data_IF_944895423299
#
_entry.id   IF_944895423299
#
_cell.length_a   1.000
_cell.length_b   1.000
_cell.length_c   1.000
_cell.angle_alpha   90.00
_cell.angle_beta   90.00
_cell.angle_gamma   90.00
#
_symmetry.space_group_name_H-M   'P 1'
#
loop_
_entity.id
_entity.type
_entity.pdbx_description
1 polymer ?
#
# COMPACT_ATOMS: atom_id res chain seq x y z
N UNK A 1 52.06 -0.74 -15.09
CA UNK A 1 50.77 -0.32 -16.19
C UNK A 1 49.54 -1.14 -15.71
N UNK A 2 49.69 -1.97 -15.36
CA UNK A 2 48.36 -3.49 -15.31
C UNK A 2 47.95 -2.78 -13.88
N UNK A 3 48.68 -2.26 -13.12
CA UNK A 3 48.12 -2.51 -11.48
C UNK A 3 46.89 -0.99 -11.22
N UNK A 4 47.19 0.08 -12.31
CA UNK A 4 45.78 1.24 -12.64
C UNK A 4 44.70 1.30 -13.66
N UNK A 5 45.07 -0.32 -13.84
CA UNK A 5 44.09 -1.28 -14.75
C UNK A 5 42.85 -1.38 -14.05
N UNK A 6 43.32 -2.14 -12.56
CA UNK A 6 42.45 -3.40 -11.75
C UNK A 6 41.73 -1.97 -10.97
N UNK A 7 42.21 -1.03 -10.42
CA UNK A 7 41.60 0.24 -9.81
C UNK A 7 40.70 1.31 -10.16
N UNK A 8 41.20 1.09 -11.68
CA UNK A 8 40.21 1.42 -12.57
C UNK A 8 38.74 1.09 -12.47
N UNK A 9 39.33 -0.44 -12.57
CA UNK A 9 37.79 -1.24 -13.24
C UNK A 9 36.78 -1.61 -11.83
N UNK A 10 37.85 -1.61 -10.88
CA UNK A 10 36.87 -1.92 -9.49
C UNK A 10 36.21 -0.46 -9.37
N UNK A 11 36.56 0.60 -9.57
CA UNK A 11 36.22 2.45 -9.20
C UNK A 11 34.97 2.17 -10.31
N UNK A 12 34.95 2.01 -11.25
CA UNK A 12 34.14 2.01 -12.17
C UNK A 12 32.80 0.77 -11.44
N UNK A 13 32.89 -0.35 -11.36
CA UNK A 13 32.15 -1.07 -10.61
C UNK A 13 31.47 -0.95 -9.27
N UNK A 14 31.79 -0.15 -8.49
CA UNK A 14 31.40 0.37 -7.29
C UNK A 14 30.59 1.66 -7.81
N UNK A 15 31.09 2.11 -8.49
CA UNK A 15 30.34 3.47 -8.95
C UNK A 15 28.95 2.83 -9.52
N UNK A 16 29.09 1.81 -10.58
CA UNK A 16 27.73 1.23 -10.82
C UNK A 16 26.85 0.72 -10.21
N UNK A 17 27.46 -0.18 -9.32
CA UNK A 17 26.47 -0.93 -7.81
C UNK A 17 25.80 0.21 -7.00
N UNK A 18 26.79 1.78 -6.42
CA UNK A 18 26.03 2.67 -6.08
C UNK A 18 24.63 3.03 -6.77
N UNK A 19 24.34 3.11 -8.59
CA UNK A 19 23.45 3.82 -9.22
C UNK A 19 22.15 3.01 -9.10
N UNK A 20 22.87 1.56 -9.14
CA UNK A 20 21.30 0.63 -9.06
C UNK A 20 20.77 0.42 -7.85
N UNK A 21 21.46 1.19 -6.83
CA UNK A 21 20.49 0.77 -5.51
C UNK A 21 20.39 1.98 -5.54
N UNK A 22 20.35 3.10 -5.78
CA UNK A 22 19.21 4.22 -5.71
C UNK A 22 18.22 4.49 -7.21
N UNK A 23 17.95 3.43 -8.02
CA UNK A 23 16.51 3.73 -8.50
C UNK A 23 16.14 3.23 -7.74
N UNK A 24 15.64 2.72 -6.43
CA UNK A 24 14.62 2.06 -5.60
C UNK A 24 12.80 3.21 -5.36
N UNK A 25 13.33 4.38 -5.05
CA UNK A 25 12.25 5.43 -4.46
C UNK A 25 12.31 6.32 -5.06
N UNK A 26 12.29 6.39 -6.68
CA UNK A 26 11.66 7.62 -7.21
C UNK A 26 9.53 7.61 -7.58
N UNK A 27 9.23 7.68 -5.95
CA UNK A 27 8.00 8.55 -5.92
C UNK A 27 7.48 9.43 -7.07
N UNK A 28 7.41 8.84 -8.41
CA UNK A 28 6.53 9.99 -9.43
C UNK A 28 5.61 10.58 -9.62
N UNK A 29 6.03 11.95 -8.85
CA UNK A 29 4.98 13.27 -8.22
C UNK A 29 4.38 13.52 -9.74
N UNK A 30 4.01 12.34 -10.70
CA UNK A 30 3.65 13.00 -11.41
C UNK A 30 2.51 12.86 -11.51
N UNK A 31 1.45 14.09 -12.72
CA UNK A 31 0.36 14.09 -12.63
C UNK A 31 -0.69 12.78 -13.04
N UNK A 32 -1.75 12.76 -11.71
CA UNK A 32 -2.71 11.35 -11.79
C UNK A 32 -3.40 11.55 -12.97
N UNK A 33 -3.09 10.94 -13.90
CA UNK A 33 -3.63 10.09 -15.34
C UNK A 33 -4.99 9.47 -14.70
N UNK A 34 -6.25 9.92 -14.47
CA UNK A 34 -7.49 9.27 -14.39
C UNK A 34 -8.14 8.41 -15.96
N UNK A 35 -8.75 7.07 -15.53
CA UNK A 35 -9.36 6.38 -16.50
C UNK A 35 -8.53 5.41 -17.33
N UNK A 36 -9.01 4.18 -18.38
CA UNK A 36 -8.65 2.88 -18.68
C UNK A 36 -8.86 2.02 -18.19
N UNK A 37 -8.20 1.18 -18.63
CA UNK A 37 -8.53 -0.62 -18.24
C UNK A 37 -7.37 -1.00 -17.63
N UNK A 38 -7.41 -1.47 -16.45
CA UNK A 38 -6.45 -1.70 -15.51
C UNK A 38 -6.84 -3.45 -16.12
N UNK A 39 -5.78 -4.13 -17.07
CA UNK A 39 -5.63 -5.86 -16.86
C UNK A 39 -4.88 -6.14 -15.27
N UNK A 40 -5.35 -6.76 -14.66
CA UNK A 40 -4.65 -7.50 -13.69
C UNK A 40 -5.29 -8.55 -13.68
N UNK A 41 -4.03 -9.57 -13.26
CA UNK A 41 -4.19 -11.35 -13.09
C UNK A 41 -3.69 -11.52 -11.30
N UNK A 42 -4.85 -12.31 -11.36
CA UNK A 42 -4.59 -12.93 -10.14
C UNK A 42 -4.19 -14.55 -9.98
N UNK A 43 -3.43 -15.11 -9.44
CA UNK A 43 -2.82 -16.59 -9.16
C UNK A 43 -4.04 -17.62 -8.48
N UNK A 44 -4.97 -17.18 -8.26
CA UNK A 44 -5.68 -17.98 -7.53
C UNK A 44 -6.91 -18.30 -8.24
N UNK A 45 -7.96 -18.97 -7.74
CA UNK A 45 -9.49 -19.30 -8.29
C UNK A 45 -9.90 -18.52 -7.39
N UNK A 46 -10.88 -17.67 -7.00
CA UNK A 46 -11.90 -16.90 -5.85
C UNK A 46 -12.52 -18.09 -5.52
N UNK A 47 -12.85 -18.33 -4.35
CA UNK A 47 -13.61 -19.32 -3.18
C UNK A 47 -14.67 -18.91 -3.04
N UNK A 48 -15.03 -17.34 -2.90
CA UNK A 48 -16.32 -16.95 -2.53
C UNK A 48 -16.02 -15.22 -2.68
N UNK A 49 -16.91 -14.73 -2.57
CA UNK A 49 -17.33 -13.04 -2.68
C UNK A 49 -17.78 -12.80 -1.47
N UNK A 50 -18.06 -13.11 -0.52
CA UNK A 50 -18.22 -13.12 0.90
C UNK A 50 -16.81 -12.86 1.69
N UNK A 51 -16.01 -11.74 2.13
CA UNK A 51 -15.53 -11.71 2.91
C UNK A 51 -15.32 -11.40 4.04
N UNK A 52 -16.44 -12.07 4.68
CA UNK A 52 -16.69 -12.46 6.19
C UNK A 52 -16.22 -13.84 6.27
N UNK A 53 -16.28 -14.58 4.95
CA UNK A 53 -16.29 -16.02 5.51
C UNK A 53 -14.81 -16.51 4.32
N UNK A 54 -14.27 -15.60 3.94
CA UNK A 54 -12.73 -15.88 2.97
C UNK A 54 -11.82 -15.09 3.62
N UNK A 55 -10.75 -15.46 4.01
CA UNK A 55 -9.42 -15.27 4.57
C UNK A 55 -8.01 -15.15 3.76
N UNK A 56 -8.34 -15.74 2.44
CA UNK A 56 -6.96 -16.18 1.22
C UNK A 56 -6.45 -15.15 1.17
N UNK A 57 -5.81 -15.12 0.01
CA UNK A 57 -4.72 -13.80 -0.68
C UNK A 57 -5.87 -13.87 -1.66
N UNK A 58 -6.04 -14.54 -2.66
CA UNK A 58 -6.71 -14.99 -3.59
C UNK A 58 -8.45 -14.66 -4.24
N UNK A 59 -8.81 -13.90 -2.45
CA UNK A 59 -9.84 -12.80 -2.55
C UNK A 59 -9.84 -11.38 -1.65
N UNK A 60 -8.72 -11.38 -0.83
CA UNK A 60 -8.24 -9.77 -0.35
C UNK A 60 -7.93 -9.50 -1.42
N UNK A 61 -6.77 -9.95 -2.19
CA UNK A 61 -6.30 -8.52 -3.23
C UNK A 61 -7.13 -8.35 -3.97
N UNK A 62 -7.88 -9.01 -5.13
CA UNK A 62 -8.99 -8.44 -5.87
C UNK A 62 -10.19 -7.95 -5.57
N UNK A 63 -10.32 -8.01 -4.17
CA UNK A 63 -11.67 -7.86 -3.68
C UNK A 63 -11.36 -6.05 -2.83
N UNK A 64 -10.52 -6.24 -2.03
CA UNK A 64 -10.36 -5.02 -0.92
C UNK A 64 -10.24 -3.85 -1.57
N UNK A 65 -9.82 -3.46 -2.62
CA UNK A 65 -10.52 -2.43 -3.53
C UNK A 65 -11.75 -1.88 -3.87
N UNK A 66 -12.58 -2.37 -3.36
CA UNK A 66 -13.86 -2.46 -3.37
C UNK A 66 -14.88 -2.35 -2.73
N UNK A 67 -14.24 -2.17 -0.46
CA UNK A 67 -14.19 -1.97 0.38
C UNK A 67 -13.98 -1.11 0.92
N UNK A 68 -14.15 0.08 1.59
CA UNK A 68 -14.20 0.85 2.02
C UNK A 68 -13.82 -0.21 4.00
N UNK A 69 -12.62 0.72 4.10
CA UNK A 69 -12.50 0.07 6.10
C UNK A 69 -12.56 1.34 7.21
N UNK A 70 -12.95 0.43 8.35
CA UNK A 70 -12.59 2.18 9.30
C UNK A 70 -11.36 2.69 9.32
N UNK A 71 -9.64 1.99 8.98
CA UNK A 71 -8.43 1.76 8.78
C UNK A 71 -8.04 1.23 7.93
N UNK A 72 -7.39 2.17 7.46
CA UNK A 72 -6.87 0.98 6.08
C UNK A 72 -5.02 1.65 6.12
N UNK A 73 -4.06 0.27 5.78
CA UNK A 73 -2.33 0.35 5.28
C UNK A 73 -2.56 1.81 4.85
N UNK A 74 -1.49 2.26 4.72
CA UNK A 74 -0.75 3.80 4.57
C UNK A 74 -0.10 3.66 3.17
N UNK A 75 -1.17 4.23 2.19
CA UNK A 75 -1.08 4.02 0.66
C UNK A 75 0.15 4.87 0.28
N UNK A 76 0.71 5.96 1.15
CA UNK A 76 2.23 6.47 0.74
C UNK A 76 3.68 5.61 1.22
N UNK A 77 3.01 4.60 2.57
CA UNK A 77 3.82 3.51 2.92
C UNK A 77 3.39 2.11 3.01
N UNK A 78 3.15 1.87 1.63
CA UNK A 78 2.72 0.62 1.55
C UNK A 78 3.73 -0.93 2.59
N UNK A 79 5.02 -0.59 2.55
CA UNK A 79 5.71 -1.25 3.05
C UNK A 79 5.63 -1.58 4.96
N UNK A 80 4.93 -0.18 5.37
CA UNK A 80 5.05 -0.48 7.00
C UNK A 80 4.22 -1.49 7.52
N UNK A 81 4.61 -2.07 8.31
CA UNK A 81 3.65 -2.88 8.87
C UNK A 81 2.60 -2.66 10.04
N UNK A 82 2.81 -1.06 10.20
CA UNK A 82 2.39 -0.71 11.69
C UNK A 82 1.63 0.74 11.23
N UNK A 83 2.03 1.24 10.06
CA UNK A 83 1.73 2.62 9.72
C UNK A 83 -0.17 2.46 8.73
N UNK A 84 -0.72 2.26 10.18
CA UNK A 84 -2.57 2.63 9.64
C UNK A 84 -2.97 4.27 9.29
N UNK A 85 -3.75 4.21 8.43
CA UNK A 85 -4.24 5.88 8.26
C UNK A 85 -5.96 5.85 7.93
N UNK A 86 -6.33 6.64 8.50
CA UNK A 86 -8.00 6.90 8.58
C UNK A 86 -8.53 6.39 7.23
N UNK A 87 -9.19 5.68 7.05
CA UNK A 87 -10.47 5.06 5.34
C UNK A 87 -11.61 6.49 5.36
N UNK A 88 -12.32 5.57 6.79
CA UNK A 88 -14.09 5.82 6.56
C UNK A 88 -13.87 7.28 7.59
N UNK A 89 -13.15 6.84 8.53
CA UNK A 89 -12.79 7.66 9.71
C UNK A 89 -12.28 8.78 9.71
N UNK A 90 -12.42 9.84 10.09
CA UNK A 90 -11.94 11.30 10.19
C UNK A 90 -10.48 11.39 11.00
N UNK A 91 -9.39 12.09 11.20
CA UNK A 91 -8.70 12.29 12.02
C UNK A 91 -7.35 11.20 11.86
N UNK A 92 -6.83 10.95 12.80
CA UNK A 92 -5.33 10.21 13.05
C UNK A 92 -6.36 8.68 13.47
N UNK A 93 -5.50 8.03 13.11
CA UNK A 93 -5.60 6.65 13.96
C UNK A 93 -4.82 6.37 15.07
N UNK A 94 -5.09 6.59 16.68
CA UNK A 94 -4.41 6.56 17.40
C UNK A 94 -4.24 4.87 17.77
N UNK A 95 -2.92 4.78 17.53
CA UNK A 95 -2.44 3.12 18.25
C UNK A 95 -2.48 2.73 19.28
N UNK A 96 -2.55 4.17 20.56
CA UNK A 96 -2.42 3.06 22.30
C UNK A 96 -3.77 3.24 22.16
N UNK A 97 -4.84 3.81 21.60
CA UNK A 97 -6.17 3.90 22.02
C UNK A 97 -6.11 4.29 23.16
N UNK A 98 -7.36 4.05 23.98
CA UNK A 98 -7.80 4.42 25.31
C UNK A 98 -7.42 3.62 26.50
N UNK A 99 -7.95 4.10 27.82
CA UNK A 99 -7.67 2.85 28.52
C UNK A 99 -6.60 1.48 28.18
N UNK A 100 -5.64 1.81 28.58
CA UNK A 100 -4.32 1.19 27.84
C UNK A 100 -4.43 0.21 26.60
N UNK A 101 -5.33 0.81 25.59
CA UNK A 101 -5.34 -0.14 24.11
C UNK A 101 -6.30 -0.78 24.23
N UNK A 102 -7.37 -0.95 25.19
CA UNK A 102 -9.25 -1.59 25.21
C UNK A 102 -9.83 -0.91 24.43
N UNK A 103 -9.95 0.39 24.47
CA UNK A 103 -11.12 1.18 24.21
C UNK A 103 -10.66 1.95 22.77
N UNK A 104 -11.31 1.90 21.62
CA UNK A 104 -10.90 2.79 20.70
C UNK A 104 -12.02 3.40 19.74
N UNK A 105 -12.33 4.89 20.03
CA UNK A 105 -13.27 5.80 19.39
C UNK A 105 -12.66 6.34 18.19
N UNK A 106 -14.16 5.88 17.21
CA UNK A 106 -13.83 6.55 15.85
C UNK A 106 -14.63 7.30 15.55
N UNK A 107 -14.49 8.63 14.64
CA UNK A 107 -15.55 9.51 14.17
C UNK A 107 -15.48 8.93 12.35
N UNK A 108 -16.84 8.67 12.40
CA UNK A 108 -17.21 8.26 10.95
C UNK A 108 -17.57 9.89 10.05
N UNK A 109 -17.09 9.51 8.94
CA UNK A 109 -17.21 10.48 7.72
C UNK A 109 -18.61 10.52 7.39
N UNK A 110 -19.60 11.60 7.03
CA UNK A 110 -20.61 12.03 7.07
C UNK A 110 -20.66 11.98 5.49
N UNK A 111 -21.80 11.14 4.66
CA UNK A 111 -22.29 11.31 3.40
C UNK A 111 -21.69 10.00 2.56
N UNK A 112 -21.07 8.98 3.26
CA UNK A 112 -20.60 7.66 2.41
C UNK A 112 -21.94 6.80 2.02
N UNK A 113 -22.00 6.50 1.13
CA UNK A 113 -22.49 5.66 -0.20
C UNK A 113 -22.58 4.73 -0.34
N UNK A 114 -23.38 3.46 -0.41
CA UNK A 114 -23.23 1.99 -0.58
C UNK A 114 -23.54 2.72 -2.33
N UNK A 115 -22.73 1.15 -3.09
CA UNK A 115 -22.82 1.18 -4.32
C UNK A 115 -23.88 1.28 -5.21
N UNK A 116 -25.18 0.95 -3.97
CA UNK A 116 -26.56 0.88 -4.39
C UNK A 116 -27.05 2.33 -4.45
N UNK A 117 -26.37 3.33 -3.51
CA UNK A 117 -27.01 4.82 -3.42
C UNK A 117 -27.51 4.55 -2.08
N UNK A 118 -27.62 3.85 -1.45
CA UNK A 118 -28.06 4.33 0.37
C UNK A 118 -26.88 4.54 0.99
N UNK A 119 -27.44 5.24 2.07
CA UNK A 119 -26.82 5.92 3.03
C UNK A 119 -25.88 5.25 4.45
#
# INVERSE_FOLDING_TARGET
>A
MKRFRIAGMMAVGLTVSIIFIMVGSLHAGGHIKRGGTLNYIFGSKIPSYDLHRETTFGVIHPFSPYYSLLIRVNPDNPSSPTDFVCDVCEGIVDAAGEDGGKKYTFKIRRGIEFHDGTL
#
